data_IF_072536256007
#
_entry.id   IF_072536256007
#
_cell.length_a   1.000
_cell.length_b   1.000
_cell.length_c   1.000
_cell.angle_alpha   90.00
_cell.angle_beta   90.00
_cell.angle_gamma   90.00
#
_symmetry.space_group_name_H-M   'P 1'
#
loop_
_entity.id
_entity.type
_entity.pdbx_description
1 polymer ?
#
# COMPACT_ATOMS: atom_id res chain seq x y z
N UNK A 1 7.40 -70.93 -2.66
CA UNK A 1 8.45 -69.38 -2.85
C UNK A 1 7.52 -68.13 -3.64
N UNK A 2 6.33 -67.79 -3.38
CA UNK A 2 5.20 -67.19 -4.25
C UNK A 2 4.34 -66.29 -3.08
N UNK A 3 4.68 -66.33 -1.80
CA UNK A 3 4.05 -65.50 -0.89
C UNK A 3 5.17 -64.18 -0.19
N UNK A 4 6.82 -64.20 -0.45
CA UNK A 4 7.65 -63.20 0.06
C UNK A 4 7.65 -62.08 -1.17
N UNK A 5 7.68 -62.05 -2.61
CA UNK A 5 7.57 -61.25 -3.57
C UNK A 5 6.42 -60.56 -3.43
N UNK A 6 5.32 -60.94 -3.54
CA UNK A 6 4.15 -60.13 -2.86
C UNK A 6 3.96 -59.20 -2.19
N UNK A 7 4.54 -59.66 -0.43
CA UNK A 7 4.96 -58.60 0.66
C UNK A 7 5.68 -57.66 -0.15
N UNK A 8 6.96 -57.54 -0.79
CA UNK A 8 7.32 -56.58 -0.73
C UNK A 8 7.51 -56.06 -1.83
N UNK A 9 6.32 -56.20 -2.95
CA UNK A 9 5.91 -55.65 -3.93
C UNK A 9 4.76 -54.45 -3.52
N UNK A 10 4.09 -55.05 -2.41
CA UNK A 10 2.99 -54.22 -1.93
C UNK A 10 3.24 -53.12 -1.30
N UNK A 11 4.71 -53.40 -0.40
CA UNK A 11 5.08 -52.34 0.46
C UNK A 11 5.89 -50.93 -0.68
N UNK A 12 6.47 -51.77 -1.48
CA UNK A 12 7.66 -50.61 -2.67
C UNK A 12 6.28 -50.04 -2.96
N UNK A 13 4.86 -50.84 -3.63
CA UNK A 13 3.78 -49.83 -3.74
C UNK A 13 3.29 -48.55 -3.37
N UNK A 14 3.03 -48.53 -1.75
CA UNK A 14 2.57 -48.70 -0.86
C UNK A 14 3.32 -46.88 -0.42
N UNK A 15 4.54 -46.77 -0.45
CA UNK A 15 5.65 -45.99 -0.46
C UNK A 15 5.86 -45.23 -1.39
N UNK A 16 5.89 -45.48 -2.81
CA UNK A 16 5.30 -44.75 -3.96
C UNK A 16 4.42 -44.03 -3.95
N UNK A 17 2.88 -44.37 -3.55
CA UNK A 17 1.59 -43.76 -3.47
C UNK A 17 1.90 -42.61 -2.60
N UNK A 18 2.27 -42.96 -1.17
CA UNK A 18 2.55 -42.13 0.32
C UNK A 18 3.76 -40.44 -0.39
N UNK A 19 4.63 -41.60 -1.27
CA UNK A 19 5.97 -40.08 -1.59
C UNK A 19 5.23 -39.17 -2.61
N UNK A 20 4.03 -40.29 -3.56
CA UNK A 20 3.56 -39.26 -4.68
C UNK A 20 2.54 -38.46 -4.21
N UNK A 21 1.50 -38.64 -2.38
CA UNK A 21 0.82 -37.92 -2.04
C UNK A 21 1.77 -36.73 -1.46
N UNK A 22 2.85 -36.72 -1.06
CA UNK A 22 3.68 -35.65 -0.80
C UNK A 22 4.12 -34.82 -1.32
N UNK A 23 3.94 -35.10 -3.10
CA UNK A 23 4.02 -33.99 -3.71
C UNK A 23 3.25 -33.06 -4.25
N UNK A 24 1.93 -33.58 -4.12
CA UNK A 24 0.74 -33.24 -3.82
C UNK A 24 0.38 -31.64 -3.09
N UNK A 25 1.04 -31.84 -2.30
CA UNK A 25 0.30 -31.31 -0.43
C UNK A 25 1.00 -29.71 -0.46
N UNK A 26 2.02 -29.79 -1.66
CA UNK A 26 3.45 -28.69 -0.89
C UNK A 26 2.95 -27.39 -1.94
N UNK A 27 1.81 -27.30 -2.77
CA UNK A 27 1.15 -26.00 -3.34
C UNK A 27 -0.36 -25.68 -2.94
N UNK A 28 -0.10 -25.42 -1.50
CA UNK A 28 -0.95 -24.67 -0.73
C UNK A 28 0.03 -23.41 0.16
N UNK A 29 0.22 -22.27 -0.17
CA UNK A 29 1.04 -21.19 0.05
C UNK A 29 1.87 -20.19 -0.36
N UNK A 30 0.83 -20.19 -1.92
CA UNK A 30 1.59 -18.95 -2.27
C UNK A 30 0.97 -17.69 -2.63
N UNK A 31 0.45 -17.58 -1.29
CA UNK A 31 -0.30 -16.07 -1.65
C UNK A 31 0.10 -14.78 -1.88
N UNK A 32 0.05 -14.62 -3.21
CA UNK A 32 0.96 -13.77 -3.69
C UNK A 32 0.44 -12.29 -3.17
N UNK A 33 1.45 -11.98 -2.31
CA UNK A 33 1.16 -10.76 -1.52
C UNK A 33 1.28 -10.14 -2.83
N UNK A 34 -0.11 -9.28 -3.34
CA UNK A 34 -0.06 -8.23 -3.96
C UNK A 34 0.74 -7.32 -3.76
N UNK A 35 1.98 -6.69 -3.98
CA UNK A 35 2.63 -4.98 -3.55
C UNK A 35 1.17 -4.36 -3.11
N UNK A 36 1.09 -4.13 -1.83
CA UNK A 36 0.63 -2.86 -1.55
C UNK A 36 0.71 -1.79 -2.00
N UNK A 37 -0.37 -1.02 -2.99
CA UNK A 37 -0.05 -0.11 -4.27
C UNK A 37 0.21 1.81 -3.06
N UNK A 38 1.97 1.09 -3.23
CA UNK A 38 2.24 3.15 -2.49
C UNK A 38 1.75 4.08 -3.90
N UNK A 39 1.09 4.71 -3.56
CA UNK A 39 0.65 5.96 -4.20
C UNK A 39 1.80 6.70 -4.02
N UNK A 40 2.88 7.14 -5.38
CA UNK A 40 3.82 7.64 -5.43
C UNK A 40 3.10 9.53 -5.75
N UNK A 41 3.78 10.07 -5.26
CA UNK A 41 4.06 11.71 -5.94
C UNK A 41 5.00 12.19 -6.70
N UNK A 42 4.84 12.90 -8.09
CA UNK A 42 5.62 12.46 -8.97
C UNK A 42 5.51 14.82 -9.19
N UNK A 43 6.34 15.68 -9.19
CA UNK A 43 5.56 16.84 -9.78
C UNK A 43 7.40 17.19 -10.61
N UNK A 44 7.12 17.38 -11.35
CA UNK A 44 8.34 18.42 -12.61
C UNK A 44 9.86 17.39 -12.49
N UNK A 45 9.21 15.71 -12.79
CA UNK A 45 10.60 14.93 -12.62
C UNK A 45 10.69 14.56 -11.19
N UNK A 46 10.85 15.33 -10.22
CA UNK A 46 10.72 14.96 -8.62
C UNK A 46 9.86 14.09 -7.97
N UNK A 47 10.30 13.20 -7.11
CA UNK A 47 9.68 12.73 -6.24
C UNK A 47 9.02 13.43 -4.84
N UNK A 48 8.26 13.45 -4.55
CA UNK A 48 7.99 14.28 -2.88
C UNK A 48 7.50 13.34 -2.18
N UNK A 49 8.53 14.13 -1.21
CA UNK A 49 7.60 12.98 0.48
C UNK A 49 6.67 13.88 1.03
N UNK A 50 5.78 13.24 1.79
CA UNK A 50 4.63 13.54 2.11
C UNK A 50 4.86 13.11 3.61
N UNK A 51 4.29 13.84 4.62
CA UNK A 51 4.68 13.63 5.97
C UNK A 51 3.21 12.36 6.31
N UNK A 52 2.23 12.50 5.22
CA UNK A 52 1.51 11.95 5.45
C UNK A 52 1.03 11.14 4.05
N UNK A 53 0.64 9.92 4.42
CA UNK A 53 0.70 9.30 2.64
C UNK A 53 -0.41 9.53 2.12
N UNK A 54 -0.24 9.66 0.49
CA UNK A 54 -1.86 9.83 -0.16
C UNK A 54 -2.21 8.28 -0.17
N UNK A 55 -3.71 8.39 -0.17
CA UNK A 55 -4.82 7.23 0.32
C UNK A 55 -5.81 7.45 -0.67
N UNK A 56 -6.46 6.43 -1.39
CA UNK A 56 -7.64 6.28 -1.65
C UNK A 56 -8.61 6.30 -0.92
N UNK A 57 -9.67 7.40 -1.11
CA UNK A 57 -11.02 7.38 -0.21
C UNK A 57 -12.10 7.85 -1.26
N UNK A 58 -13.25 6.74 -1.29
CA UNK A 58 -14.24 6.61 -2.03
C UNK A 58 -14.02 6.47 -3.61
N UNK A 59 -12.44 6.33 -3.95
CA UNK A 59 -12.41 5.70 -5.31
C UNK A 59 -11.41 7.40 -5.72
N UNK A 60 -11.37 8.01 -5.05
CA UNK A 60 -10.62 9.36 -4.98
C UNK A 60 -9.24 9.13 -4.20
N UNK A 61 -7.70 9.75 -5.33
CA UNK A 61 -6.44 9.79 -4.30
C UNK A 61 -7.01 10.87 -3.79
N UNK A 62 -6.95 10.93 -2.20
CA UNK A 62 -6.34 12.25 -1.43
C UNK A 62 -5.05 12.58 -1.14
N UNK A 63 -4.75 13.42 -1.41
CA UNK A 63 -3.02 13.74 -1.40
C UNK A 63 -3.05 15.25 -0.53
N UNK A 64 -1.85 15.27 0.43
CA UNK A 64 -1.62 16.28 1.02
C UNK A 64 -1.45 17.63 0.47
N UNK A 65 -2.50 18.95 0.24
CA UNK A 65 -2.50 19.99 -0.53
C UNK A 65 -1.17 20.61 0.16
N UNK A 66 -0.20 20.62 0.97
CA UNK A 66 0.69 21.53 1.06
C UNK A 66 1.89 20.74 0.53
N UNK A 67 2.02 19.54 0.45
CA UNK A 67 2.97 18.71 -0.38
C UNK A 67 3.58 19.64 -2.00
N UNK A 68 1.71 19.47 -2.31
CA UNK A 68 1.56 19.64 -3.90
C UNK A 68 1.93 21.40 -3.83
N UNK A 69 1.14 22.18 -3.05
CA UNK A 69 1.10 23.82 -2.98
C UNK A 69 2.88 23.92 -3.23
N UNK A 70 3.38 23.84 -1.82
CA UNK A 70 5.13 23.79 -1.95
C UNK A 70 5.55 23.68 -3.57
N UNK A 71 5.97 22.42 -4.02
CA UNK A 71 5.96 21.64 -5.01
C UNK A 71 6.25 22.54 -6.20
N UNK A 72 5.01 23.25 -6.52
CA UNK A 72 4.58 24.34 -7.17
C UNK A 72 5.39 26.05 -7.24
N UNK A 73 6.11 26.16 -5.84
CA UNK A 73 6.76 27.01 -5.41
C UNK A 73 5.65 27.81 -4.42
N UNK A 74 4.90 27.41 -3.88
CA UNK A 74 4.13 28.18 -3.39
C UNK A 74 4.65 27.93 -1.68
N UNK A 75 4.74 29.14 -1.00
CA UNK A 75 5.22 29.03 0.29
C UNK A 75 3.42 29.00 1.19
N UNK A 76 3.68 27.98 2.35
CA UNK A 76 2.67 27.42 3.04
C UNK A 76 2.71 27.84 4.61
N UNK A 77 2.31 28.57 4.82
CA UNK A 77 2.27 28.91 6.57
C UNK A 77 0.72 29.07 7.00
N UNK A 78 1.37 28.30 8.44
CA UNK A 78 -0.32 27.75 9.21
C UNK A 78 0.06 29.05 10.29
N UNK A 79 -0.64 29.42 10.82
CA UNK A 79 -1.02 30.54 12.42
C UNK A 79 -1.68 29.47 13.34
N UNK A 80 -1.42 29.19 14.21
CA UNK A 80 -2.11 28.06 14.98
C UNK A 80 -3.42 28.79 15.64
N UNK A 81 -2.54 30.06 16.37
CA UNK A 81 -2.80 31.09 17.09
C UNK A 81 -4.55 31.69 16.90
N UNK A 82 -4.53 31.86 15.20
CA UNK A 82 -5.94 32.06 14.20
C UNK A 82 -6.28 30.78 13.80
N UNK A 83 -5.59 29.88 13.67
CA UNK A 83 -5.85 28.97 13.23
C UNK A 83 -6.22 29.18 11.28
N UNK A 84 -5.42 29.67 10.64
CA UNK A 84 -5.12 30.55 9.72
C UNK A 84 -4.19 29.89 8.75
N UNK A 85 -4.67 28.93 7.19
CA UNK A 85 -3.07 28.95 6.50
C UNK A 85 -3.39 29.89 5.59
N UNK A 86 -1.97 30.15 5.49
CA UNK A 86 -1.62 31.36 4.39
C UNK A 86 -1.00 30.69 3.41
N UNK A 87 -1.60 30.90 1.92
CA UNK A 87 -0.46 29.90 0.73
C UNK A 87 -0.42 31.68 0.21
N UNK A 88 0.80 31.68 -0.21
CA UNK A 88 1.28 32.88 -1.27
C UNK A 88 2.54 32.64 -1.83
N UNK A 89 2.74 33.21 -3.80
CA UNK A 89 3.24 33.20 -4.36
C UNK A 89 2.89 34.48 -5.45
N UNK A 90 4.55 35.24 -5.39
CA UNK A 90 4.34 36.56 -5.94
C UNK A 90 3.49 37.56 -5.27
N UNK A 91 2.64 38.26 -6.12
CA UNK A 91 0.86 38.68 -5.51
C UNK A 91 0.18 37.89 -5.09
N UNK A 92 0.20 36.90 -4.82
CA UNK A 92 -1.67 36.48 -4.73
C UNK A 92 -0.88 35.23 -3.34
N UNK A 93 -2.05 35.76 -2.41
CA UNK A 93 -2.37 35.54 -1.39
C UNK A 93 -3.70 34.89 -1.26
N UNK A 94 -3.63 33.83 -0.52
CA UNK A 94 -4.96 32.92 -0.54
C UNK A 94 -5.03 32.82 0.98
N UNK A 95 -5.96 33.38 1.72
CA UNK A 95 -6.04 32.82 3.65
C UNK A 95 -7.62 31.74 3.73
N UNK A 96 -6.62 31.01 4.19
CA UNK A 96 -7.72 30.27 4.25
C UNK A 96 -8.12 30.25 5.89
N UNK A 97 -9.36 30.54 6.75
CA UNK A 97 -9.60 30.35 7.75
C UNK A 97 -9.96 28.62 8.37
N UNK A 98 -9.59 28.35 9.41
CA UNK A 98 -10.10 26.81 9.67
C UNK A 98 -11.42 27.42 10.76
N UNK A 99 -12.15 27.48 10.21
CA UNK A 99 -13.45 27.75 11.79
C UNK A 99 -13.90 26.43 12.16
N UNK A 100 -14.11 26.23 13.28
CA UNK A 100 -14.70 24.74 13.67
C UNK A 100 -16.37 24.63 13.34
N UNK A 101 -15.95 24.06 12.07
CA UNK A 101 -17.23 23.11 11.94
C UNK A 101 -16.96 21.81 11.52
N UNK A 102 -16.23 20.50 12.50
CA UNK A 102 -15.78 19.63 12.35
C UNK A 102 -17.19 18.64 11.95
N UNK A 103 -17.09 18.55 11.24
CA UNK A 103 -18.17 17.33 10.26
C UNK A 103 -17.42 16.63 9.43
N UNK A 104 -16.76 16.10 9.70
CA UNK A 104 -15.88 14.80 8.68
C UNK A 104 -16.10 13.59 9.56
N UNK A 105 -17.22 12.72 9.50
CA UNK A 105 -16.67 11.30 10.08
C UNK A 105 -17.01 10.31 9.02
#
# INVERSE_FOLDING_TARGET
MSSFKKRFSLTLFGCLVLGLFFLFVNSAGAENVSPSQVIKLIVNNKTLTADVPPALINGRTMVPVRVVAEALGILVEFNDSTRTVTASQNNIIVKLIISGNSQYG
#
